data_IF_238206483732
#
_entry.id   IF_238206483732
#
_cell.length_a   1.000
_cell.length_b   1.000
_cell.length_c   1.000
_cell.angle_alpha   90.00
_cell.angle_beta   90.00
_cell.angle_gamma   90.00
#
_symmetry.space_group_name_H-M   'P 1'
#
loop_
_entity.id
_entity.type
_entity.pdbx_description
1 polymer ?
#
# COMPACT_ATOMS: atom_id res chain seq x y z
N UNK A 1 31.24 -36.64 91.08
CA UNK A 1 29.62 -36.77 90.52
C UNK A 1 29.24 -35.76 89.51
N UNK A 2 29.26 -36.61 87.96
CA UNK A 2 28.67 -35.46 87.05
C UNK A 2 29.21 -34.43 86.43
N UNK A 3 29.78 -35.59 85.56
CA UNK A 3 30.33 -34.62 84.17
C UNK A 3 29.01 -34.28 83.54
N UNK A 4 28.98 -32.89 82.76
CA UNK A 4 28.38 -32.90 81.60
C UNK A 4 28.83 -31.74 80.88
N UNK A 5 29.36 -32.70 79.64
CA UNK A 5 28.64 -32.13 78.38
C UNK A 5 28.21 -30.58 78.17
N UNK A 6 29.10 -29.83 77.17
CA UNK A 6 29.00 -29.03 76.44
C UNK A 6 29.53 -28.80 75.15
N UNK A 7 29.05 -30.19 74.14
CA UNK A 7 29.57 -29.80 72.83
C UNK A 7 28.58 -29.69 71.85
N UNK A 8 28.73 -28.50 71.74
CA UNK A 8 27.91 -28.33 70.34
C UNK A 8 27.57 -27.05 69.56
N UNK A 9 27.61 -26.89 68.44
CA UNK A 9 26.99 -25.44 68.04
C UNK A 9 28.71 -24.96 67.15
N UNK A 10 29.21 -25.41 66.04
CA UNK A 10 30.33 -24.89 65.24
C UNK A 10 30.36 -25.45 64.37
N UNK A 11 29.21 -26.22 63.61
CA UNK A 11 29.46 -26.24 61.97
C UNK A 11 29.01 -25.03 61.41
N UNK A 12 29.77 -23.98 60.98
CA UNK A 12 29.81 -23.26 60.43
C UNK A 12 30.29 -23.92 58.89
N UNK A 13 28.88 -23.72 58.10
CA UNK A 13 28.57 -23.96 56.79
C UNK A 13 29.62 -23.14 56.20
N UNK A 14 30.51 -24.05 56.03
CA UNK A 14 31.52 -23.54 54.88
C UNK A 14 31.14 -23.60 53.44
N UNK A 15 31.01 -22.06 53.44
CA UNK A 15 30.19 -21.70 51.68
C UNK A 15 31.53 -22.46 50.70
N UNK A 16 31.02 -23.38 49.91
CA UNK A 16 31.64 -23.81 49.29
C UNK A 16 32.10 -23.14 47.91
N UNK A 17 32.76 -22.17 47.86
CA UNK A 17 33.52 -21.03 46.85
C UNK A 17 33.56 -22.13 45.84
N UNK A 18 32.44 -21.41 44.86
CA UNK A 18 32.27 -22.54 43.33
C UNK A 18 33.80 -22.51 42.65
N UNK A 19 33.93 -23.61 42.10
CA UNK A 19 35.10 -23.68 41.93
C UNK A 19 35.38 -23.02 40.48
N UNK A 20 36.51 -22.78 40.43
CA UNK A 20 37.04 -21.65 38.81
C UNK A 20 36.35 -22.42 37.54
N UNK A 21 36.23 -23.61 37.45
CA UNK A 21 35.61 -24.46 35.80
C UNK A 21 33.92 -24.16 36.36
N UNK A 22 33.26 -23.86 37.27
CA UNK A 22 31.77 -24.17 37.50
C UNK A 22 31.83 -22.15 36.53
N UNK A 23 32.05 -21.54 37.19
CA UNK A 23 32.22 -20.01 37.36
C UNK A 23 32.41 -19.36 36.02
N UNK A 24 33.33 -20.28 34.71
CA UNK A 24 33.88 -20.05 33.74
C UNK A 24 32.72 -20.54 33.24
N UNK A 25 32.54 -22.21 33.19
CA UNK A 25 31.43 -22.55 32.29
C UNK A 25 29.88 -22.11 32.70
N UNK A 26 29.59 -21.16 33.41
CA UNK A 26 28.54 -20.10 33.84
C UNK A 26 28.51 -19.66 32.49
N UNK A 27 29.69 -18.24 32.71
CA UNK A 27 30.10 -17.68 31.98
C UNK A 27 29.97 -17.94 30.26
N UNK A 28 30.62 -19.07 30.07
CA UNK A 28 30.63 -18.97 28.20
C UNK A 28 29.55 -19.32 28.30
N UNK A 29 28.45 -20.23 28.76
CA UNK A 29 26.94 -20.84 28.39
C UNK A 29 26.18 -18.92 28.38
N UNK A 30 26.30 -18.39 29.15
CA UNK A 30 25.95 -17.11 29.04
C UNK A 30 26.08 -16.24 28.18
N UNK A 31 27.37 -16.31 27.62
CA UNK A 31 27.82 -15.44 26.55
C UNK A 31 27.39 -16.31 24.97
N UNK A 32 26.83 -17.40 25.03
CA UNK A 32 26.44 -18.55 24.43
C UNK A 32 25.14 -18.22 23.97
N UNK A 33 24.51 -17.93 25.38
CA UNK A 33 22.81 -18.15 25.22
C UNK A 33 22.83 -16.82 24.72
N UNK A 34 23.01 -15.33 25.12
CA UNK A 34 23.52 -13.96 24.71
C UNK A 34 23.76 -13.79 22.62
N UNK A 35 25.00 -14.60 22.63
CA UNK A 35 25.10 -14.42 21.05
C UNK A 35 23.97 -15.50 19.95
N UNK A 36 23.22 -16.40 20.43
CA UNK A 36 22.09 -16.66 20.24
C UNK A 36 21.29 -15.85 20.17
N UNK A 37 20.79 -15.45 21.18
CA UNK A 37 19.35 -14.35 20.91
C UNK A 37 19.72 -12.80 20.44
N UNK A 38 21.12 -12.58 20.14
CA UNK A 38 21.60 -11.33 19.15
C UNK A 38 21.47 -12.14 18.06
N UNK A 39 21.95 -13.42 17.81
CA UNK A 39 21.74 -13.85 16.10
C UNK A 39 19.93 -13.94 15.76
N UNK A 40 19.35 -14.50 16.60
CA UNK A 40 18.04 -14.80 16.25
C UNK A 40 17.43 -13.20 16.19
N UNK A 41 17.50 -11.96 17.49
CA UNK A 41 16.91 -10.72 16.63
C UNK A 41 17.86 -10.50 15.28
N UNK A 42 19.06 -10.55 15.13
CA UNK A 42 19.35 -10.13 13.55
C UNK A 42 18.32 -11.08 12.31
N UNK A 43 18.25 -12.24 12.78
CA UNK A 43 17.39 -12.99 11.49
C UNK A 43 16.09 -12.47 11.99
N UNK A 44 15.68 -12.19 12.80
CA UNK A 44 13.64 -11.76 12.72
C UNK A 44 13.66 -10.23 11.83
N UNK A 45 14.81 -9.29 11.96
CA UNK A 45 14.90 -8.32 11.96
C UNK A 45 15.07 -8.03 10.19
N UNK A 46 16.24 -9.16 9.92
CA UNK A 46 16.44 -9.21 8.14
C UNK A 46 15.11 -9.67 7.60
N UNK A 47 14.17 -10.66 8.00
CA UNK A 47 12.56 -11.38 7.23
C UNK A 47 11.95 -10.40 7.69
N UNK A 48 11.79 -9.50 8.68
CA UNK A 48 11.27 -8.17 8.53
C UNK A 48 11.43 -7.29 7.21
N UNK A 49 12.60 -6.45 7.27
CA UNK A 49 12.90 -6.22 6.00
C UNK A 49 12.53 -6.54 4.92
N UNK A 50 13.07 -7.77 4.74
CA UNK A 50 12.49 -8.64 3.52
C UNK A 50 11.29 -8.39 3.57
N UNK A 51 10.21 -8.61 4.56
CA UNK A 51 8.79 -8.63 4.18
C UNK A 51 8.45 -7.41 4.11
N UNK A 52 8.86 -6.11 4.52
CA UNK A 52 8.56 -4.82 4.22
C UNK A 52 8.54 -4.58 2.65
N UNK A 53 10.02 -4.97 2.13
CA UNK A 53 10.83 -4.57 0.70
C UNK A 53 9.50 -5.43 -0.57
N UNK A 54 9.51 -6.27 -0.37
CA UNK A 54 8.31 -7.51 -0.98
C UNK A 54 6.95 -6.59 -0.85
N UNK A 55 6.52 -6.31 0.56
CA UNK A 55 5.52 -5.47 0.51
C UNK A 55 5.08 -4.43 -0.31
N UNK A 56 5.94 -3.70 -0.45
CA UNK A 56 6.04 -2.21 -1.06
C UNK A 56 6.74 -2.06 -2.42
N UNK A 57 7.00 -3.19 -3.22
CA UNK A 57 7.06 -3.77 -4.38
C UNK A 57 5.79 -3.70 -4.99
N UNK A 58 4.99 -4.84 -4.43
CA UNK A 58 3.65 -5.46 -4.50
C UNK A 58 3.02 -4.07 -4.47
N UNK A 59 2.38 -3.54 -3.42
CA UNK A 59 1.44 -2.38 -2.86
C UNK A 59 1.92 -1.07 -2.94
N UNK A 60 0.65 -0.51 -3.52
CA UNK A 60 1.25 0.81 -3.08
C UNK A 60 -0.03 1.13 -1.89
N UNK A 61 0.39 1.98 -0.98
CA UNK A 61 -0.34 2.31 0.10
C UNK A 61 -0.16 4.51 0.26
N UNK A 62 -1.20 5.41 -0.03
CA UNK A 62 -1.09 6.28 -0.28
C UNK A 62 -2.63 6.84 0.26
N UNK A 63 -2.69 7.82 0.84
CA UNK A 63 -3.51 8.50 0.66
C UNK A 63 -4.03 9.58 -0.65
N UNK A 64 -5.10 9.24 -1.09
CA UNK A 64 -6.23 10.02 -2.25
C UNK A 64 -5.72 11.82 -2.24
N UNK A 65 -5.48 11.91 -3.50
CA UNK A 65 -5.51 13.16 -3.37
C UNK A 65 -6.05 14.18 -4.04
N UNK A 66 -6.79 14.73 -3.36
CA UNK A 66 -8.19 16.00 -3.75
C UNK A 66 -10.02 14.84 -3.93
N UNK A 67 -10.84 15.47 -4.95
CA UNK A 67 -12.03 15.00 -4.42
C UNK A 67 -12.18 14.15 -6.22
N UNK A 68 -11.45 14.29 -6.94
CA UNK A 68 -11.76 14.24 -8.16
C UNK A 68 -12.51 11.98 -8.34
N UNK A 69 -12.44 11.64 -7.72
CA UNK A 69 -13.13 11.00 -7.11
C UNK A 69 -14.39 10.56 -6.91
N UNK A 70 -14.68 11.66 -6.06
CA UNK A 70 -16.23 11.96 -5.04
C UNK A 70 -16.84 11.21 -5.98
N UNK A 71 -18.13 10.58 -5.45
CA UNK A 71 -18.06 9.80 -4.00
C UNK A 71 -17.40 9.09 -3.76
N UNK A 72 -16.84 8.35 -5.04
CA UNK A 72 -16.07 6.84 -4.78
C UNK A 72 -14.85 6.98 -3.70
N UNK A 73 -14.04 8.11 -3.79
CA UNK A 73 -13.16 8.34 -3.53
C UNK A 73 -12.97 9.36 -2.94
N UNK A 74 -12.63 9.90 -1.37
CA UNK A 74 -12.74 11.40 -0.74
C UNK A 74 -11.02 11.81 -0.30
N UNK A 75 -10.73 13.23 -0.41
CA UNK A 75 -9.75 13.43 -0.28
C UNK A 75 -9.01 12.94 1.29
N UNK A 76 -8.03 12.40 1.40
CA UNK A 76 -7.18 11.99 2.22
C UNK A 76 -8.21 10.65 2.93
N UNK A 77 -8.71 9.64 2.11
CA UNK A 77 -9.20 8.57 2.05
C UNK A 77 -8.03 7.78 2.20
N UNK A 78 -7.21 6.40 2.81
CA UNK A 78 -5.82 5.52 2.75
C UNK A 78 -6.43 4.80 1.57
N UNK A 79 -6.04 4.73 0.63
CA UNK A 79 -5.79 3.85 -0.68
C UNK A 79 -4.84 2.67 -0.61
N UNK A 80 -5.00 1.44 -0.58
CA UNK A 80 -4.46 0.42 -0.84
C UNK A 80 -4.41 0.22 -2.70
N UNK A 81 -3.65 0.11 -3.36
CA UNK A 81 -3.36 -0.62 -4.13
C UNK A 81 -2.61 -1.53 -4.99
N UNK A 82 -2.82 -2.40 -5.81
CA UNK A 82 -1.79 -3.88 -6.56
C UNK A 82 -1.17 -3.11 -7.74
N UNK A 83 0.34 -3.31 -7.51
CA UNK A 83 1.33 -2.74 -8.28
C UNK A 83 1.25 -3.56 -9.98
N UNK A 84 1.48 -5.20 -9.44
CA UNK A 84 1.46 -5.98 -10.34
C UNK A 84 0.47 -6.26 -10.84
N UNK A 85 -0.67 -5.78 -11.16
CA UNK A 85 -1.35 -5.47 -12.25
C UNK A 85 -0.83 -5.43 -13.43
N UNK A 86 -0.94 -5.90 -14.66
CA UNK A 86 -0.34 -5.87 -15.84
C UNK A 86 -1.73 -5.55 -17.17
N UNK A 87 -2.88 -6.29 -16.92
CA UNK A 87 -4.25 -5.95 -17.72
C UNK A 87 -5.28 -5.25 -16.88
N UNK A 88 -5.88 -4.28 -17.50
CA UNK A 88 -6.48 -3.56 -17.15
C UNK A 88 -7.96 -3.79 -17.77
N UNK A 89 -9.24 -3.63 -16.86
CA UNK A 89 -10.58 -4.01 -17.42
C UNK A 89 -11.26 -2.20 -17.47
N UNK A 90 -12.19 -1.48 -18.06
CA UNK A 90 -13.07 -1.16 -17.90
C UNK A 90 -13.40 -0.90 -16.31
N UNK A 91 -13.59 0.43 -15.73
CA UNK A 91 -14.37 0.85 -14.57
C UNK A 91 -13.02 0.02 -13.35
N UNK A 92 -12.01 -0.59 -14.16
CA UNK A 92 -11.01 -0.24 -12.60
C UNK A 92 -10.90 1.09 -12.62
N UNK A 93 -10.69 1.47 -11.08
CA UNK A 93 -10.30 2.75 -10.15
C UNK A 93 -8.73 2.05 -10.41
N UNK A 94 -7.89 3.01 -10.69
CA UNK A 94 -6.33 3.24 -10.75
C UNK A 94 -5.73 4.09 -10.41
N UNK A 95 -4.79 4.30 -9.61
CA UNK A 95 -3.72 5.62 -9.07
C UNK A 95 -2.50 5.56 -10.59
N UNK A 96 -2.75 6.44 -10.94
CA UNK A 96 -1.62 7.04 -12.26
C UNK A 96 -0.94 8.06 -12.13
N UNK A 97 0.28 8.70 -13.11
CA UNK A 97 0.92 9.63 -13.20
C UNK A 97 0.63 10.29 -14.26
N UNK A 98 0.25 11.39 -14.64
CA UNK A 98 -0.01 12.61 -15.38
C UNK A 98 0.08 14.20 -15.10
N UNK A 99 1.16 15.03 -16.02
CA UNK A 99 1.52 16.41 -15.78
C UNK A 99 2.98 16.48 -14.59
N UNK A 100 3.14 15.25 -14.11
CA UNK A 100 3.99 14.96 -12.86
C UNK A 100 3.53 15.06 -11.80
N UNK A 101 2.17 15.25 -11.74
CA UNK A 101 1.45 15.09 -10.35
C UNK A 101 0.81 13.41 -10.73
N UNK A 102 0.47 12.60 -9.27
CA UNK A 102 -0.11 11.49 -9.00
C UNK A 102 -1.81 11.72 -8.69
N UNK A 103 -2.31 11.25 -9.64
CA UNK A 103 -4.04 11.17 -9.91
C UNK A 103 -4.74 9.73 -9.39
N UNK A 104 -6.11 9.62 -9.11
CA UNK A 104 -6.73 8.57 -8.96
C UNK A 104 -7.82 8.51 -9.87
N UNK A 105 -7.93 7.86 -10.89
CA UNK A 105 -8.85 7.86 -12.11
C UNK A 105 -9.78 6.40 -11.99
N UNK A 106 -10.54 6.11 -12.96
CA UNK A 106 -11.21 5.61 -13.35
C UNK A 106 -11.23 4.93 -14.64
N UNK A 107 -10.79 3.70 -14.97
CA UNK A 107 -10.69 3.79 -16.56
C UNK A 107 -12.16 3.70 -17.57
N UNK A 108 -12.21 4.45 -18.73
CA UNK A 108 -13.49 4.10 -19.33
C UNK A 108 -13.07 3.78 -20.33
N UNK A 109 -12.03 3.76 -20.84
CA UNK A 109 -11.75 3.61 -22.35
C UNK A 109 -10.13 2.68 -22.17
N UNK A 110 -10.24 1.75 -23.44
CA UNK A 110 -8.86 1.14 -23.46
C UNK A 110 -7.94 1.01 -24.78
N UNK A 111 -6.78 0.75 -25.14
CA UNK A 111 -6.68 0.50 -26.66
C UNK A 111 -7.67 0.21 -27.42
N UNK A 112 -7.64 1.30 -28.53
CA UNK A 112 -8.46 1.23 -29.85
C UNK A 112 -10.29 1.58 -29.45
N UNK A 113 -10.46 1.55 -28.46
CA UNK A 113 -11.78 2.43 -28.07
C UNK A 113 -12.02 3.47 -28.07
N UNK A 114 -13.13 3.95 -28.65
CA UNK A 114 -13.83 5.24 -29.21
C UNK A 114 -14.59 5.91 -28.08
N UNK A 115 -13.98 6.86 -27.94
CA UNK A 115 -14.74 7.84 -27.06
C UNK A 115 -15.27 8.88 -27.76
N UNK A 116 -16.63 9.32 -27.18
CA UNK A 116 -17.68 10.18 -27.65
C UNK A 116 -18.09 10.65 -26.75
N UNK A 117 -18.32 12.41 -26.85
CA UNK A 117 -18.82 12.64 -25.84
C UNK A 117 -19.58 14.32 -26.44
N UNK A 118 -20.91 14.01 -25.90
CA UNK A 118 -22.03 14.89 -26.66
C UNK A 118 -22.33 16.52 -25.78
N UNK A 119 -22.73 17.50 -25.82
CA UNK A 119 -23.16 18.44 -26.11
C UNK A 119 -24.22 18.47 -24.18
N UNK A 120 -25.15 17.04 -24.26
CA UNK A 120 -25.74 16.91 -23.14
C UNK A 120 -24.63 16.21 -21.73
N UNK A 121 -23.30 16.05 -22.15
CA UNK A 121 -23.44 15.52 -21.28
C UNK A 121 -22.74 13.90 -21.05
N UNK A 122 -23.30 13.39 -21.93
CA UNK A 122 -23.60 11.87 -22.05
C UNK A 122 -22.53 11.37 -22.68
N UNK A 123 -21.51 10.57 -21.77
CA UNK A 123 -20.63 9.94 -22.87
C UNK A 123 -20.49 8.36 -23.31
N UNK A 124 -19.93 8.15 -24.31
CA UNK A 124 -19.93 6.87 -25.40
C UNK A 124 -18.65 6.19 -25.18
N UNK A 125 -18.45 4.86 -25.17
CA UNK A 125 -17.64 4.30 -25.62
C UNK A 125 -17.87 2.96 -26.88
N UNK A 126 -17.38 3.22 -27.91
CA UNK A 126 -17.66 2.32 -29.10
C UNK A 126 -19.06 2.41 -29.00
N UNK A 127 -19.96 4.02 -29.24
CA UNK A 127 -21.20 3.68 -29.61
C UNK A 127 -22.30 3.35 -28.37
N UNK A 128 -21.74 2.84 -27.29
CA UNK A 128 -22.36 2.66 -26.28
C UNK A 128 -22.34 3.80 -25.13
N UNK A 129 -24.02 3.85 -24.43
CA UNK A 129 -24.01 4.82 -23.50
C UNK A 129 -23.32 4.30 -22.25
N UNK A 130 -22.31 5.33 -21.83
CA UNK A 130 -21.65 4.96 -20.27
C UNK A 130 -22.57 5.82 -19.19
N UNK A 131 -23.59 4.81 -18.49
CA UNK A 131 -23.91 5.10 -17.35
C UNK A 131 -24.00 4.47 -16.31
N UNK A 132 -24.81 4.89 -15.11
CA UNK A 132 -24.47 3.88 -13.89
C UNK A 132 -24.01 4.47 -12.76
N UNK A 133 -23.21 4.05 -11.79
CA UNK A 133 -23.28 5.15 -10.37
C UNK A 133 -22.48 6.53 -10.71
N UNK A 134 -22.18 6.96 -11.80
CA UNK A 134 -21.37 8.03 -12.03
C UNK A 134 -22.73 9.00 -12.40
N UNK A 135 -22.26 9.90 -11.44
CA UNK A 135 -23.85 10.94 -10.51
C UNK A 135 -23.74 12.51 -11.78
N UNK A 136 -22.08 12.54 -11.92
CA UNK A 136 -22.33 13.44 -12.52
C UNK A 136 -22.29 13.57 -14.35
N UNK A 137 -22.85 14.86 -15.13
CA UNK A 137 -22.48 14.78 -16.72
C UNK A 137 -21.40 14.83 -17.13
N UNK A 138 -20.77 14.30 -17.74
CA UNK A 138 -19.34 14.19 -18.68
C UNK A 138 -19.26 15.29 -20.09
N UNK A 139 -18.75 16.08 -19.57
CA UNK A 139 -18.58 16.88 -20.96
C UNK A 139 -17.37 16.96 -21.96
N UNK A 140 -16.83 17.61 -22.48
CA UNK A 140 -15.72 17.73 -23.61
C UNK A 140 -15.23 18.78 -22.60
N UNK A 141 -14.02 18.77 -23.35
CA UNK A 141 -13.47 19.81 -22.19
C UNK A 141 -11.83 20.13 -23.87
N UNK A 142 -11.37 21.55 -23.58
CA UNK A 142 -10.78 22.07 -24.66
C UNK A 142 -9.37 21.62 -25.36
N UNK A 143 -9.25 20.12 -24.52
CA UNK A 143 -7.42 19.79 -24.58
C UNK A 143 -7.84 18.62 -25.79
N UNK A 144 -9.03 18.15 -26.20
CA UNK A 144 -9.25 16.88 -27.00
C UNK A 144 -10.19 17.10 -27.60
N UNK A 145 -10.14 16.54 -29.76
CA UNK A 145 -10.99 16.51 -30.28
C UNK A 145 -11.67 15.26 -30.40
N UNK A 146 -13.29 15.21 -30.37
CA UNK A 146 -14.31 13.73 -30.06
C UNK A 146 -14.76 13.80 -31.26
N UNK A 147 -14.78 12.02 -32.07
CA UNK A 147 -14.32 11.07 -31.40
C UNK A 147 -13.09 11.24 -31.48
N UNK A 148 -12.54 10.66 -29.93
CA UNK A 148 -11.20 10.33 -29.72
C UNK A 148 -10.72 8.62 -29.54
N UNK A 149 -10.11 8.50 -30.48
CA UNK A 149 -9.59 6.63 -30.40
C UNK A 149 -7.94 6.63 -29.37
N UNK A 150 -8.38 5.67 -28.34
CA UNK A 150 -7.31 5.76 -27.49
C UNK A 150 -5.97 5.10 -28.24
N UNK A 151 -4.87 5.24 -28.33
CA UNK A 151 -3.79 4.61 -28.51
C UNK A 151 -3.75 3.97 -28.37
N UNK A 152 -2.79 2.86 -28.49
CA UNK A 152 -2.05 1.25 -28.19
C UNK A 152 -0.85 1.85 -26.87
N UNK A 153 -1.13 0.83 -25.70
CA UNK A 153 -0.63 0.96 -24.91
C UNK A 153 -0.90 2.17 -24.11
N UNK A 154 -2.32 2.57 -24.19
CA UNK A 154 -2.76 3.93 -23.37
C UNK A 154 -4.29 3.16 -23.07
N UNK A 155 -4.88 4.01 -21.61
CA UNK A 155 -6.07 4.52 -20.93
C UNK A 155 -6.54 5.38 -21.71
N UNK A 156 -8.06 5.38 -21.68
CA UNK A 156 -8.59 6.77 -21.17
C UNK A 156 -9.17 6.90 -19.63
N UNK A 157 -8.84 7.86 -18.67
CA UNK A 157 -9.07 7.32 -17.48
C UNK A 157 -9.97 8.91 -16.89
N UNK A 158 -10.94 8.81 -16.27
CA UNK A 158 -11.82 9.93 -16.02
C UNK A 158 -11.87 10.03 -14.28
N UNK A 159 -12.16 10.82 -14.04
CA UNK A 159 -12.76 11.09 -12.43
C UNK A 159 -13.72 11.13 -12.63
N UNK A 160 -14.77 10.29 -11.13
CA UNK A 160 -15.91 10.28 -10.95
C UNK A 160 -16.68 11.53 -10.78
N UNK A 161 -16.00 12.31 -10.25
CA UNK A 161 -16.59 13.69 -10.18
C UNK A 161 -16.41 14.32 -11.27
N UNK A 162 -17.26 14.12 -12.60
CA UNK A 162 -16.88 14.82 -13.44
C UNK A 162 -16.36 16.43 -14.52
N UNK A 163 -17.49 17.14 -13.26
CA UNK A 163 -17.12 18.57 -13.47
C UNK A 163 -15.90 19.38 -12.48
N UNK A 164 -15.37 18.33 -11.84
CA UNK A 164 -14.01 19.40 -11.37
C UNK A 164 -12.88 18.56 -11.11
N UNK A 165 -13.12 17.09 -11.94
CA UNK A 165 -11.92 16.15 -11.94
C UNK A 165 -10.95 16.73 -13.35
N UNK A 166 -9.49 16.76 -12.80
CA UNK A 166 -8.41 17.02 -13.57
C UNK A 166 -8.36 15.33 -14.15
N UNK A 167 -8.93 15.22 -15.91
CA UNK A 167 -8.24 13.75 -16.09
C UNK A 167 -7.95 13.93 -17.65
N UNK A 168 -8.06 12.84 -18.37
CA UNK A 168 -7.81 12.23 -19.51
C UNK A 168 -8.32 13.36 -20.96
N UNK A 169 -9.38 13.90 -20.11
CA UNK A 169 -9.98 15.22 -21.41
C UNK A 169 -9.49 15.97 -21.56
N UNK A 170 -8.66 16.87 -20.46
CA UNK A 170 -7.62 17.88 -20.34
C UNK A 170 -6.26 17.30 -21.15
N UNK A 171 -5.48 15.99 -20.39
CA UNK A 171 -4.15 15.94 -21.03
C UNK A 171 -3.54 14.40 -22.07
N UNK A 172 -5.15 13.71 -22.37
CA UNK A 172 -5.43 13.12 -23.30
C UNK A 172 -5.24 11.81 -22.34
N UNK A 173 -5.21 10.60 -23.33
CA UNK A 173 -4.73 9.36 -22.83
C UNK A 173 -3.57 8.59 -22.19
N UNK A 174 -3.70 8.01 -20.73
CA UNK A 174 -2.35 8.26 -20.00
C UNK A 174 -2.00 6.67 -20.66
N UNK A 175 -0.68 6.03 -20.70
CA UNK A 175 0.33 5.60 -21.10
C UNK A 175 -0.01 3.90 -20.29
N UNK A 176 0.09 2.83 -20.27
CA UNK A 176 -0.19 2.14 -19.22
C UNK A 176 1.06 1.87 -18.59
N UNK A 177 2.46 2.56 -18.64
CA UNK A 177 3.53 2.64 -18.01
C UNK A 177 3.34 3.64 -16.66
N UNK A 178 2.59 4.32 -17.18
CA UNK A 178 1.86 5.73 -16.15
C UNK A 178 1.09 5.18 -15.18
N UNK A 179 0.25 4.02 -15.12
CA UNK A 179 -0.46 3.52 -14.12
C UNK A 179 0.19 2.47 -13.04
N UNK A 180 0.27 3.43 -12.02
CA UNK A 180 1.44 3.04 -10.95
C UNK A 180 0.60 1.59 -9.93
N UNK A 181 -0.74 1.05 -9.89
CA UNK A 181 -1.53 0.20 -9.12
C UNK A 181 -2.89 0.50 -9.59
N UNK A 182 -3.38 -0.39 -9.97
CA UNK A 182 -4.91 -0.63 -9.69
C UNK A 182 -5.26 -0.78 -8.11
N UNK A 183 -6.38 0.07 -7.41
CA UNK A 183 -7.18 0.06 -6.33
C UNK A 183 -7.84 -1.11 -5.99
N UNK A 184 -7.50 -1.55 -4.73
CA UNK A 184 -8.07 -2.71 -4.15
C UNK A 184 -9.08 -2.43 -3.18
N UNK A 185 -9.03 -1.43 -2.71
CA UNK A 185 -9.56 -1.19 -1.12
C UNK A 185 -9.08 0.42 -1.14
N UNK A 186 -10.30 0.73 -0.07
CA UNK A 186 -10.35 2.24 0.12
C UNK A 186 -10.51 2.07 1.85
N UNK A 187 -10.10 2.96 2.47
CA UNK A 187 -10.31 2.75 4.19
C UNK A 187 -10.58 4.37 4.13
N UNK A 188 -11.64 4.60 4.40
CA UNK A 188 -12.49 5.37 4.52
C UNK A 188 -12.11 6.62 6.05
N UNK A 189 -11.74 7.64 6.02
CA UNK A 189 -11.39 8.55 7.36
C UNK A 189 -12.53 8.68 8.07
N UNK A 190 -12.86 7.78 9.19
CA UNK A 190 -14.25 8.40 9.81
C UNK A 190 -13.72 9.57 10.18
N UNK A 191 -14.16 11.10 9.89
CA UNK A 191 -14.22 11.81 10.59
C UNK A 191 -15.28 11.76 11.58
N UNK A 192 -14.51 12.33 13.06
CA UNK A 192 -15.16 11.90 14.35
C UNK A 192 -15.34 13.48 14.88
#
# INVERSE_FOLDING_TARGET
MKSTEIRSAGQTRAEELPSCSRIIRRRRNAAEIKSGYIRLAIDIAAIAVIGILLFTQVFLVMQAPGNGMFPAVKDGDLILGFRLQREYVKDDVVVYEADGETHVGRIMGRETDVITMDDTGTLLVNGTVQGGEILFPTYPEDGIEYPYTVPEGCVFILGDYRTQSKDSREYGSVPLKNVKAKVITILRRRQL
#
